data_IF_919596005387
#
_entry.id   IF_919596005387
#
_cell.length_a   1.000
_cell.length_b   1.000
_cell.length_c   1.000
_cell.angle_alpha   90.00
_cell.angle_beta   90.00
_cell.angle_gamma   90.00
#
_symmetry.space_group_name_H-M   'P 1'
#
loop_
_entity.id
_entity.type
_entity.pdbx_description
1 polymer ?
#
# COMPACT_ATOMS: atom_id res chain seq x y z
N UNK A 1 -16.51 39.64 59.38
CA UNK A 1 -16.69 39.15 58.35
C UNK A 1 -15.85 39.23 57.27
N UNK A 2 -15.21 38.08 57.38
CA UNK A 2 -13.80 37.52 56.12
C UNK A 2 -14.95 36.93 55.32
N UNK A 3 -14.00 37.77 54.05
CA UNK A 3 -14.80 37.09 52.46
C UNK A 3 -13.69 36.37 52.05
N UNK A 4 -14.46 34.95 51.86
CA UNK A 4 -13.26 34.04 50.94
C UNK A 4 -13.56 33.88 49.74
N UNK A 5 -12.11 34.44 48.96
CA UNK A 5 -12.44 34.60 47.63
C UNK A 5 -11.98 33.32 47.07
N UNK A 6 -12.43 32.43 46.67
CA UNK A 6 -12.18 31.26 46.09
C UNK A 6 -11.89 31.49 44.55
N UNK A 7 -10.18 31.27 44.39
CA UNK A 7 -9.70 31.33 42.88
C UNK A 7 -9.81 29.82 42.64
N UNK A 8 -10.49 30.16 41.55
CA UNK A 8 -10.50 28.51 40.76
C UNK A 8 -9.77 28.58 39.41
N UNK A 9 -8.55 28.18 39.84
CA UNK A 9 -7.22 27.55 38.80
C UNK A 9 -7.92 26.76 38.08
N UNK A 10 -8.96 26.83 36.64
CA UNK A 10 -8.56 26.37 35.54
C UNK A 10 -7.52 25.88 34.97
N UNK A 11 -7.27 24.78 35.38
CA UNK A 11 -6.14 23.78 34.84
C UNK A 11 -6.44 23.73 33.06
N UNK A 12 -6.29 24.44 32.16
CA UNK A 12 -6.37 23.82 30.78
C UNK A 12 -5.44 23.14 30.56
N UNK A 13 -5.89 21.63 30.78
CA UNK A 13 -5.22 21.13 30.22
C UNK A 13 -4.54 21.03 28.64
N UNK A 14 -3.72 21.22 28.01
CA UNK A 14 -3.52 21.11 26.60
C UNK A 14 -3.29 19.80 26.13
N UNK A 15 -4.21 18.98 25.56
CA UNK A 15 -3.81 17.46 25.15
C UNK A 15 -3.21 18.30 23.87
N UNK A 16 -2.17 18.23 23.74
CA UNK A 16 -1.73 18.01 22.39
C UNK A 16 -1.23 16.80 21.47
N UNK A 17 -2.80 16.38 21.12
CA UNK A 17 -2.83 15.17 19.75
C UNK A 17 -1.63 15.64 18.89
N UNK A 18 -0.30 14.94 19.20
CA UNK A 18 0.49 14.73 18.06
C UNK A 18 -0.45 13.92 17.25
N UNK A 19 -0.81 14.40 15.86
CA UNK A 19 -1.24 13.71 14.69
C UNK A 19 -0.13 12.66 14.55
N UNK A 20 0.22 11.67 14.99
CA UNK A 20 1.08 10.66 14.67
C UNK A 20 0.86 10.91 12.67
N UNK A 21 2.01 11.44 11.69
CA UNK A 21 1.81 11.46 10.59
C UNK A 21 2.19 10.12 10.09
N UNK A 22 0.95 9.43 9.69
CA UNK A 22 1.05 7.98 9.85
C UNK A 22 1.87 7.77 8.91
N UNK A 23 3.24 7.43 8.34
CA UNK A 23 4.11 7.22 7.19
C UNK A 23 3.58 6.44 6.49
N UNK A 24 3.65 6.05 5.13
CA UNK A 24 2.86 4.93 4.11
C UNK A 24 3.87 3.26 4.41
N UNK A 25 4.91 3.93 4.47
CA UNK A 25 5.93 2.31 4.89
C UNK A 25 6.31 2.39 6.29
N UNK A 26 6.21 1.12 6.89
CA UNK A 26 6.83 0.84 8.21
C UNK A 26 7.95 0.30 8.10
N UNK A 27 9.33 0.85 8.96
CA UNK A 27 10.91 0.56 8.40
C UNK A 27 11.12 -0.22 9.60
N UNK A 28 10.05 -0.91 10.63
CA UNK A 28 10.10 -1.63 11.51
C UNK A 28 8.88 -2.92 11.20
N UNK A 29 9.04 -3.13 10.36
CA UNK A 29 7.93 -4.02 9.59
C UNK A 29 9.37 -5.46 9.43
N UNK A 30 8.51 -6.76 9.66
CA UNK A 30 9.21 -8.19 9.82
C UNK A 30 8.12 -7.82 8.08
N UNK A 31 8.53 -7.55 7.05
CA UNK A 31 8.31 -7.91 6.10
C UNK A 31 7.86 -9.37 5.42
N UNK A 32 8.43 -10.63 5.83
CA UNK A 32 7.69 -11.84 5.71
C UNK A 32 7.00 -11.93 6.46
N UNK A 33 6.70 -11.53 7.81
CA UNK A 33 4.94 -11.57 8.59
C UNK A 33 4.12 -10.95 7.90
N UNK A 34 4.25 -9.86 7.54
CA UNK A 34 3.41 -9.02 7.31
C UNK A 34 2.72 -9.59 5.71
N UNK A 35 3.51 -10.24 4.52
CA UNK A 35 3.17 -10.82 3.67
C UNK A 35 2.54 -11.82 3.80
N UNK A 36 2.56 -12.98 4.91
CA UNK A 36 2.17 -13.96 5.22
C UNK A 36 0.56 -13.85 5.77
N UNK A 37 0.40 -12.42 6.36
CA UNK A 37 -0.91 -11.69 7.23
C UNK A 37 -1.40 -11.60 5.93
N UNK A 38 -1.17 -10.70 5.46
CA UNK A 38 -1.87 -9.91 3.83
C UNK A 38 -2.28 -11.49 3.00
N UNK A 39 -1.36 -12.74 2.82
CA UNK A 39 -1.51 -13.71 2.12
C UNK A 39 -2.91 -14.42 2.78
N UNK A 40 -2.86 -14.50 4.13
CA UNK A 40 -3.89 -15.21 4.83
C UNK A 40 -5.40 -14.40 4.64
N UNK A 41 -5.51 -12.94 4.90
CA UNK A 41 -6.95 -12.15 4.30
C UNK A 41 -6.88 -12.50 3.11
N UNK A 42 -5.95 -12.26 1.91
CA UNK A 42 -6.39 -12.57 0.59
C UNK A 42 -7.05 -13.90 0.24
N UNK A 43 -6.29 -15.10 0.94
CA UNK A 43 -7.04 -16.42 1.06
C UNK A 43 -8.58 -16.54 1.37
N UNK A 44 -8.86 -16.06 2.56
CA UNK A 44 -9.89 -15.76 3.02
C UNK A 44 -11.31 -15.04 2.47
N UNK A 45 -10.48 -14.14 1.43
CA UNK A 45 -11.59 -12.91 0.88
C UNK A 45 -11.34 -12.80 -0.57
N UNK A 46 -10.97 -14.99 -1.24
CA UNK A 46 -10.82 -14.72 -2.59
C UNK A 46 -9.98 -13.65 -3.39
N UNK A 47 -8.98 -12.97 -2.69
CA UNK A 47 -8.38 -11.77 -3.44
C UNK A 47 -6.58 -11.99 -3.52
N UNK A 48 -6.50 -11.21 -4.40
CA UNK A 48 -4.70 -11.33 -4.65
C UNK A 48 -4.16 -10.52 -3.65
N UNK A 49 -2.87 -10.53 -3.40
CA UNK A 49 -1.81 -9.43 -2.79
C UNK A 49 -1.36 -8.60 -3.87
N UNK A 50 -1.60 -6.93 -3.54
CA UNK A 50 -0.99 -5.93 -4.30
C UNK A 50 0.49 -5.48 -3.43
N UNK A 51 1.60 -5.83 -3.79
CA UNK A 51 2.77 -5.33 -3.21
C UNK A 51 3.25 -4.27 -3.60
N UNK A 52 3.01 -2.70 -2.52
CA UNK A 52 3.76 -1.70 -3.27
C UNK A 52 4.68 -1.06 -2.63
N UNK A 53 6.10 -1.51 -3.23
CA UNK A 53 7.43 -1.58 -2.68
C UNK A 53 7.87 -0.35 -3.19
N UNK A 54 8.54 0.75 -1.64
CA UNK A 54 8.76 1.44 -1.75
C UNK A 54 9.62 1.77 -0.15
N UNK A 55 9.30 3.45 -0.60
CA UNK A 55 9.43 4.27 1.18
C UNK A 55 9.16 5.65 1.05
N UNK A 56 8.89 6.13 2.41
CA UNK A 56 8.26 7.97 2.79
C UNK A 56 9.18 8.96 1.69
N UNK A 57 10.27 8.38 1.39
CA UNK A 57 11.18 9.12 0.68
C UNK A 57 10.59 9.32 -0.91
N UNK A 58 10.01 9.18 -1.63
CA UNK A 58 9.44 8.54 -2.82
C UNK A 58 7.68 8.95 -2.81
N UNK A 59 8.44 10.30 -3.71
CA UNK A 59 7.07 10.73 -3.89
C UNK A 59 6.28 10.16 -4.66
N UNK A 60 6.80 9.54 -5.97
CA UNK A 60 5.86 8.53 -6.69
C UNK A 60 5.27 7.74 -6.17
N UNK A 61 5.53 7.16 -4.62
CA UNK A 61 5.04 5.85 -4.24
C UNK A 61 3.68 6.86 -3.33
N UNK A 62 4.01 7.58 -2.78
CA UNK A 62 3.23 8.62 -2.19
C UNK A 62 2.13 8.79 -3.12
N UNK A 63 2.56 9.63 -3.76
CA UNK A 63 1.33 10.03 -4.87
C UNK A 63 0.44 8.91 -5.26
N UNK A 64 1.15 7.69 -5.69
CA UNK A 64 0.00 6.36 -5.76
C UNK A 64 -0.62 6.06 -4.70
N UNK A 65 -0.35 5.60 -3.83
CA UNK A 65 -1.26 6.04 -2.41
C UNK A 65 -2.48 6.77 -2.39
N UNK A 66 -2.20 8.13 -2.60
CA UNK A 66 -2.95 9.42 -2.84
C UNK A 66 -4.36 9.28 -3.71
N UNK A 67 -3.55 8.86 -5.23
CA UNK A 67 -4.43 8.67 -6.30
C UNK A 67 -5.33 7.60 -6.41
N UNK A 68 -4.40 6.73 -5.61
CA UNK A 68 -5.33 5.11 -5.72
C UNK A 68 -6.66 4.93 -4.41
N UNK A 69 -6.55 6.02 -3.60
CA UNK A 69 -7.84 6.62 -2.60
C UNK A 69 -8.55 7.31 -3.47
N UNK A 70 -8.26 8.55 -3.96
CA UNK A 70 -9.00 9.49 -4.43
C UNK A 70 -10.11 9.27 -5.94
N UNK A 71 -9.37 8.09 -7.05
CA UNK A 71 -9.62 7.78 -7.82
C UNK A 71 -11.06 6.85 -7.33
N UNK A 72 -12.34 7.34 -8.35
CA UNK A 72 -13.14 5.90 -7.50
C UNK A 72 -13.06 4.56 -7.73
N UNK A 73 -12.58 4.55 -9.40
CA UNK A 73 -12.43 3.18 -10.39
C UNK A 73 -11.23 2.18 -9.53
N UNK A 74 -10.10 2.63 -9.17
CA UNK A 74 -8.71 2.85 -8.72
C UNK A 74 -9.22 1.61 -7.31
N UNK A 75 -9.77 3.19 -6.73
CA UNK A 75 -10.02 2.40 -4.94
C UNK A 75 -11.12 0.96 -5.07
N UNK A 76 -12.04 1.19 -6.11
CA UNK A 76 -13.23 0.56 -5.80
C UNK A 76 -12.27 -1.26 -6.47
N UNK A 77 -11.94 -1.34 -7.34
CA UNK A 77 -11.42 -2.61 -7.71
C UNK A 77 -9.81 -2.80 -6.99
N UNK A 78 -9.15 -1.85 -6.12
CA UNK A 78 -8.18 -2.21 -5.52
C UNK A 78 -9.01 -3.25 -4.46
N UNK A 79 -9.62 -2.59 -3.47
CA UNK A 79 -11.11 -2.91 -2.69
C UNK A 79 -11.23 -4.37 -3.33
N UNK A 80 -12.03 -4.60 -4.18
CA UNK A 80 -12.73 -5.87 -4.36
C UNK A 80 -11.44 -6.96 -4.49
N UNK A 81 -10.54 -6.29 -5.31
CA UNK A 81 -9.73 -7.86 -5.54
C UNK A 81 -8.28 -7.82 -5.13
N UNK A 82 -7.63 -7.27 -4.37
CA UNK A 82 -6.30 -7.04 -3.57
C UNK A 82 -6.69 -6.92 -2.16
N UNK A 83 -5.18 -7.06 -1.58
CA UNK A 83 -5.01 -6.94 0.06
C UNK A 83 -3.42 -6.39 -0.93
N UNK A 84 -3.48 -4.76 -0.02
CA UNK A 84 -2.71 -4.07 -0.07
C UNK A 84 -1.10 -4.39 1.16
N UNK A 85 -0.44 -4.35 0.75
CA UNK A 85 1.11 -4.19 1.64
C UNK A 85 1.94 -3.06 1.01
N UNK A 86 2.63 -2.61 1.97
CA UNK A 86 3.47 -1.44 1.33
C UNK A 86 5.02 -2.00 2.03
N UNK A 87 5.81 -2.65 1.04
CA UNK A 87 6.96 -3.18 1.71
C UNK A 87 8.16 -1.78 1.62
N UNK A 88 8.63 -1.92 2.65
CA UNK A 88 9.44 -0.33 2.52
C UNK A 88 11.16 -1.03 2.16
N UNK A 89 11.38 -0.06 1.48
CA UNK A 89 12.94 0.48 1.33
C UNK A 89 13.56 1.17 1.78
N UNK A 90 14.18 1.20 2.59
CA UNK A 90 14.29 2.69 2.91
C UNK A 90 16.24 2.44 3.65
N UNK A 91 17.00 3.68 4.03
CA UNK A 91 18.23 3.40 4.54
C UNK A 91 18.19 2.18 6.11
N UNK A 92 16.91 2.55 6.81
CA UNK A 92 17.04 2.43 8.45
C UNK A 92 16.65 0.37 8.09
N UNK A 93 15.97 -0.08 6.58
CA UNK A 93 15.23 -1.35 6.69
C UNK A 93 15.39 -1.83 5.21
N UNK A 94 16.49 -2.06 4.32
CA UNK A 94 16.28 -2.44 2.40
C UNK A 94 15.28 -3.58 2.36
N UNK A 95 15.37 -4.54 3.55
CA UNK A 95 13.98 -5.75 3.21
C UNK A 95 14.63 -6.54 1.96
N UNK A 96 15.92 -6.64 1.71
CA UNK A 96 17.27 -7.15 0.72
C UNK A 96 16.46 -8.90 0.46
N UNK A 97 16.30 -9.60 1.69
CA UNK A 97 15.61 -10.60 1.79
C UNK A 97 14.80 -10.71 0.89
N UNK A 98 13.41 -10.25 1.62
CA UNK A 98 11.84 -10.55 0.89
C UNK A 98 12.10 -9.73 -0.82
N UNK A 99 13.13 -8.74 -1.17
CA UNK A 99 13.23 -8.40 -3.12
C UNK A 99 13.88 -9.10 -3.12
N UNK A 100 15.19 -10.09 -2.77
CA UNK A 100 15.43 -10.92 -3.25
C UNK A 100 14.72 -12.00 -4.09
N UNK A 101 13.50 -12.58 -2.42
CA UNK A 101 12.64 -13.68 -2.94
C UNK A 101 11.56 -13.19 -4.20
N UNK A 102 11.29 -12.40 -4.39
CA UNK A 102 10.30 -11.70 -5.35
C UNK A 102 11.66 -11.36 -6.81
N UNK A 103 12.85 -11.76 -7.14
CA UNK A 103 13.45 -11.27 -8.28
C UNK A 103 13.72 -9.86 -8.40
N UNK A 104 14.02 -9.53 -7.31
CA UNK A 104 14.90 -7.72 -7.38
C UNK A 104 13.66 -6.68 -7.70
N UNK A 105 13.06 -6.78 -7.72
CA UNK A 105 12.11 -5.61 -8.11
C UNK A 105 12.33 -4.10 -8.37
N UNK A 106 13.23 -3.84 -7.15
CA UNK A 106 13.76 -2.59 -7.37
C UNK A 106 14.83 -2.14 -8.34
N UNK A 107 15.19 -2.95 -9.05
CA UNK A 107 15.94 -2.48 -10.34
C UNK A 107 14.86 -1.58 -11.54
N UNK A 108 13.79 -1.88 -11.14
CA UNK A 108 12.50 -1.29 -12.12
C UNK A 108 12.32 0.31 -11.56
N UNK A 109 13.27 0.26 -10.00
CA UNK A 109 12.64 1.90 -9.28
C UNK A 109 11.45 1.66 -8.78
N UNK A 110 10.93 2.97 -8.21
CA UNK A 110 9.78 2.85 -7.26
C UNK A 110 9.09 3.98 -7.57
N UNK A 111 7.45 3.94 -7.20
CA UNK A 111 7.44 2.37 -6.59
C UNK A 111 7.28 1.28 -8.16
N UNK A 112 7.88 0.13 -7.17
CA UNK A 112 7.25 -1.01 -8.04
C UNK A 112 6.22 -2.04 -7.65
N UNK A 113 4.98 -2.31 -8.05
CA UNK A 113 4.13 -3.20 -7.63
C UNK A 113 4.87 -4.47 -7.98
N UNK A 114 3.95 -5.30 -7.15
CA UNK A 114 4.24 -6.96 -6.93
C UNK A 114 3.15 -7.59 -6.86
N UNK A 115 2.20 -8.75 -7.73
CA UNK A 115 0.96 -9.13 -7.13
C UNK A 115 1.58 -10.70 -7.23
N UNK A 116 0.90 -11.02 -6.12
CA UNK A 116 1.26 -12.26 -5.58
C UNK A 116 -0.52 -12.96 -5.70
N UNK A 117 -0.95 -14.19 -6.00
CA UNK A 117 -1.83 -15.09 -5.82
C UNK A 117 -1.85 -15.43 -4.32
N UNK A 118 -3.24 -15.89 -4.15
CA UNK A 118 -3.80 -16.50 -3.02
C UNK A 118 -2.76 -17.58 -1.94
N UNK A 119 -1.94 -18.19 -2.74
CA UNK A 119 -0.94 -19.20 -2.65
C UNK A 119 0.51 -18.51 -2.40
N UNK A 120 0.57 -17.49 -2.75
CA UNK A 120 1.75 -16.51 -2.64
C UNK A 120 2.98 -16.65 -3.49
N UNK A 121 2.16 -16.88 -4.98
CA UNK A 121 3.03 -16.75 -5.94
C UNK A 121 3.18 -15.71 -6.49
N UNK A 122 4.35 -15.26 -7.06
CA UNK A 122 4.81 -14.02 -7.52
C UNK A 122 3.91 -14.29 -9.34
N UNK A 123 2.47 -13.70 -9.13
CA UNK A 123 2.29 -13.96 -10.67
C UNK A 123 2.44 -12.29 -11.84
N UNK A 124 2.92 -11.08 -11.18
CA UNK A 124 3.55 -10.51 -11.58
C UNK A 124 3.78 -9.34 -11.21
N UNK A 125 5.08 -8.37 -11.98
CA UNK A 125 6.44 -7.80 -11.45
C UNK A 125 5.29 -6.09 -12.19
N UNK A 126 5.28 -4.94 -11.61
CA UNK A 126 4.45 -3.66 -12.39
C UNK A 126 5.48 -2.69 -12.42
N UNK A 127 6.31 -2.34 -13.31
CA UNK A 127 6.80 -0.97 -13.07
C UNK A 127 6.32 0.64 -13.33
N UNK A 128 5.99 1.17 -12.02
CA UNK A 128 5.04 2.26 -12.18
C UNK A 128 5.20 3.47 -13.23
N UNK A 129 6.17 3.77 -13.92
CA UNK A 129 6.63 4.80 -15.33
C UNK A 129 5.88 4.43 -16.57
N UNK A 130 5.72 3.27 -16.51
CA UNK A 130 4.85 3.22 -17.44
C UNK A 130 3.21 3.48 -17.16
N UNK A 131 2.64 3.75 -15.78
CA UNK A 131 1.10 3.90 -15.14
C UNK A 131 1.05 5.46 -15.04
N UNK A 132 2.61 6.39 -15.16
CA UNK A 132 1.99 8.07 -15.34
C UNK A 132 1.04 8.23 -16.58
N UNK A 133 0.96 10.06 -15.81
CA UNK A 133 0.21 10.23 -16.82
C UNK A 133 1.04 11.66 -17.52
N UNK A 134 1.97 11.07 -17.56
CA UNK A 134 3.42 12.05 -18.16
C UNK A 134 3.60 13.71 -17.92
N UNK A 135 2.92 13.84 -16.44
CA UNK A 135 3.06 15.12 -16.08
C UNK A 135 3.71 14.78 -14.60
N UNK A 136 2.70 14.25 -13.35
CA UNK A 136 3.12 14.54 -11.76
C UNK A 136 1.91 13.62 -11.24
N UNK A 137 1.30 13.03 -11.91
CA UNK A 137 0.27 12.13 -11.08
C UNK A 137 0.34 10.48 -12.08
N UNK A 138 -0.58 9.62 -11.81
CA UNK A 138 -0.86 8.20 -12.63
C UNK A 138 -2.30 8.69 -13.64
N UNK A 139 -2.04 7.70 -14.38
CA UNK A 139 -3.47 7.66 -15.83
C UNK A 139 -4.57 6.77 -15.36
N UNK A 140 -5.38 7.46 -14.93
CA UNK A 140 -6.70 6.30 -14.44
C UNK A 140 -6.86 4.87 -15.44
N UNK A 141 -6.71 4.94 -16.91
CA UNK A 141 -6.81 4.26 -17.51
C UNK A 141 -6.13 3.02 -17.46
N UNK A 142 -4.67 3.78 -17.72
CA UNK A 142 -3.58 2.63 -17.27
C UNK A 142 -3.63 1.92 -16.06
N UNK A 143 -3.57 2.12 -15.11
CA UNK A 143 -3.79 1.73 -13.86
C UNK A 143 -4.96 0.66 -13.85
N UNK A 144 -5.94 1.08 -14.56
CA UNK A 144 -7.16 0.35 -14.20
C UNK A 144 -7.21 -0.77 -14.91
N UNK A 145 -6.27 -1.02 -16.25
CA UNK A 145 -5.77 -1.90 -17.02
C UNK A 145 -5.11 -3.04 -16.34
N UNK A 146 -3.89 -2.38 -15.99
CA UNK A 146 -3.14 -3.04 -14.80
C UNK A 146 -3.65 -3.60 -13.90
N UNK A 147 -4.42 -3.27 -13.18
CA UNK A 147 -5.07 -3.83 -11.64
C UNK A 147 -6.17 -4.83 -12.65
N UNK A 148 -6.77 -4.71 -13.37
CA UNK A 148 -7.77 -5.60 -13.85
C UNK A 148 -7.65 -6.54 -13.64
N UNK A 149 -6.35 -6.83 -15.37
CA UNK A 149 -5.97 -7.81 -16.16
C UNK A 149 -5.20 -9.01 -14.89
N UNK A 150 -5.19 -8.56 -13.49
CA UNK A 150 -4.05 -9.28 -12.44
C UNK A 150 -5.14 -9.73 -11.45
N UNK A 151 -6.72 -9.61 -11.94
CA UNK A 151 -7.74 -9.81 -10.50
C UNK A 151 -7.92 -11.34 -10.71
N UNK A 152 -8.39 -12.01 -9.35
CA UNK A 152 -8.43 -13.22 -9.42
C UNK A 152 -9.35 -13.91 -10.59
N UNK A 153 -10.03 -13.02 -11.07
CA UNK A 153 -11.56 -13.17 -11.69
C UNK A 153 -10.96 -13.54 -13.01
N UNK A 154 -9.97 -12.34 -13.99
CA UNK A 154 -9.30 -12.27 -14.66
C UNK A 154 -8.67 -13.87 -14.86
N UNK A 155 -8.01 -14.35 -13.97
CA UNK A 155 -7.20 -15.19 -14.03
C UNK A 155 -7.43 -16.61 -13.64
N UNK A 156 -9.00 -16.20 -13.61
CA UNK A 156 -9.97 -17.70 -13.67
C UNK A 156 -10.30 -18.36 -14.61
N UNK A 157 -10.11 -20.20 -15.09
CA UNK A 157 -10.06 -20.52 -16.31
C UNK A 157 -11.73 -20.28 -16.19
N UNK A 158 -12.75 -20.49 -15.38
CA UNK A 158 -13.82 -19.98 -16.11
C UNK A 158 -14.48 -18.83 -16.78
N UNK A 159 -13.79 -17.57 -16.47
CA UNK A 159 -13.77 -16.36 -16.98
C UNK A 159 -13.55 -16.53 -18.91
N UNK A 160 -12.94 -17.81 -19.10
CA UNK A 160 -12.92 -18.29 -20.75
C UNK A 160 -13.51 -19.04 -21.30
N UNK A 161 -14.58 -19.88 -20.45
CA UNK A 161 -15.31 -20.95 -20.98
C UNK A 161 -14.55 -22.06 -20.54
N UNK A 162 -13.53 -22.23 -19.66
CA UNK A 162 -12.82 -23.85 -19.56
C UNK A 162 -13.17 -24.37 -18.14
#
# INVERSE_FOLDING_TARGET
>A
MKKLFFISVLLFAFVMANAQKTSLYNPGDDAEKEIEYALMVAKSKNKHVLIQAGGNWCKWCIEFDRFSKTDSSIKEIIGNNYVVYHLNWSKENENKKTFAKYGFPQRFGFPVFIILNAKGEKIHTQESGTLEDGKSSYNSQKVNYFLEMWTPKMLSPASYGM
#
